data_IF_183797418536
#
_entry.id   IF_183797418536
#
_cell.length_a   1.000
_cell.length_b   1.000
_cell.length_c   1.000
_cell.angle_alpha   90.00
_cell.angle_beta   90.00
_cell.angle_gamma   90.00
#
_symmetry.space_group_name_H-M   'P 1'
#
loop_
_entity.id
_entity.type
_entity.pdbx_description
1 polymer ?
#
# COMPACT_ATOMS: atom_id res chain seq x y z
N UNK A 1 -2.25 7.50 -28.91
CA UNK A 1 -3.73 7.12 -28.52
C UNK A 1 -3.14 7.16 -26.75
N UNK A 2 -4.32 7.36 -25.47
CA UNK A 2 -4.38 6.84 -24.01
C UNK A 2 -4.76 6.13 -24.70
N UNK A 3 -4.22 4.66 -24.46
CA UNK A 3 -5.18 3.58 -23.81
C UNK A 3 -6.13 3.51 -23.14
N UNK A 4 -7.46 3.32 -23.52
CA UNK A 4 -8.55 3.27 -22.42
C UNK A 4 -7.61 2.64 -20.99
N UNK A 5 -7.91 2.45 -19.75
CA UNK A 5 -7.79 1.69 -18.78
C UNK A 5 -9.16 1.81 -17.76
N UNK A 6 -9.34 0.95 -17.18
CA UNK A 6 -8.26 0.01 -16.89
C UNK A 6 -8.31 -1.15 -18.33
N UNK A 7 -7.53 -1.92 -18.49
CA UNK A 7 -6.69 -3.19 -19.37
C UNK A 7 -7.57 -4.39 -19.14
N UNK A 8 -8.03 -5.59 -19.90
CA UNK A 8 -8.22 -6.53 -19.42
C UNK A 8 -6.89 -7.21 -18.94
N UNK A 9 -6.76 -8.05 -18.25
CA UNK A 9 -6.32 -9.08 -17.28
C UNK A 9 -4.74 -8.39 -16.90
N UNK A 10 -4.96 -6.75 -16.42
CA UNK A 10 -4.05 -5.87 -15.56
C UNK A 10 -4.73 -5.91 -13.61
N UNK A 11 -3.47 -6.08 -13.12
CA UNK A 11 -3.72 -5.68 -11.75
C UNK A 11 -3.10 -4.29 -11.84
N UNK A 12 -3.92 -3.30 -10.86
CA UNK A 12 -3.54 -1.95 -10.79
C UNK A 12 -3.31 -1.92 -9.04
N UNK A 13 -2.20 -1.50 -8.60
CA UNK A 13 -1.60 -1.25 -7.43
C UNK A 13 -2.17 0.10 -7.17
N UNK A 14 -3.18 0.47 -6.51
CA UNK A 14 -3.37 2.19 -6.48
C UNK A 14 -3.39 2.27 -5.43
N UNK A 15 -2.78 3.80 -4.86
CA UNK A 15 -2.47 4.49 -4.12
C UNK A 15 -3.86 5.20 -3.03
N UNK A 16 -4.30 5.41 -2.40
CA UNK A 16 -5.63 5.73 -1.87
C UNK A 16 -5.11 7.04 -0.41
N UNK A 17 -5.50 7.55 0.26
CA UNK A 17 -5.51 8.76 0.82
C UNK A 17 -5.33 8.19 2.21
N UNK A 18 -4.47 9.05 2.65
CA UNK A 18 -3.52 8.71 4.32
C UNK A 18 -3.80 10.21 5.11
N UNK A 19 -5.11 10.46 4.80
CA UNK A 19 -5.85 11.27 6.25
C UNK A 19 -7.11 12.41 5.86
N UNK A 20 -6.92 12.55 4.44
CA UNK A 20 -7.96 14.02 3.61
C UNK A 20 -7.90 12.73 2.30
N UNK A 21 -9.32 12.51 2.25
CA UNK A 21 -10.20 12.08 1.12
C UNK A 21 -9.31 12.72 -0.21
N UNK A 22 -9.36 14.33 -0.32
CA UNK A 22 -9.33 14.54 -1.39
C UNK A 22 -8.01 14.46 -2.42
N UNK A 23 -6.99 13.56 -1.30
CA UNK A 23 -5.23 13.08 -1.94
C UNK A 23 -5.46 12.46 -2.86
N UNK A 24 -6.54 11.72 -3.30
CA UNK A 24 -7.17 10.66 -3.94
C UNK A 24 -6.72 11.15 -5.68
N UNK A 25 -5.82 10.68 -6.51
CA UNK A 25 -6.12 10.82 -7.83
C UNK A 25 -6.86 10.71 -8.66
N UNK A 26 -7.15 11.67 -10.08
CA UNK A 26 -8.62 11.32 -10.69
C UNK A 26 -8.60 9.56 -11.71
N UNK A 27 -6.79 9.68 -11.75
CA UNK A 27 -6.93 8.36 -12.15
C UNK A 27 -7.40 7.36 -11.47
N UNK A 28 -6.91 7.27 -10.52
CA UNK A 28 -7.24 6.29 -9.33
C UNK A 28 -8.76 6.11 -9.40
N UNK A 29 -9.44 7.37 -9.08
CA UNK A 29 -10.71 7.24 -8.95
C UNK A 29 -11.30 6.30 -10.54
N UNK A 30 -11.15 6.50 -11.79
CA UNK A 30 -11.05 5.86 -12.77
C UNK A 30 -10.94 4.50 -12.48
N UNK A 31 -9.63 4.07 -12.16
CA UNK A 31 -9.64 2.59 -11.98
C UNK A 31 -10.30 2.09 -11.45
N UNK A 32 -10.75 2.80 -9.89
CA UNK A 32 -11.44 2.07 -9.04
C UNK A 32 -12.79 1.96 -9.54
N UNK A 33 -13.02 2.91 -9.85
CA UNK A 33 -14.70 2.91 -10.57
C UNK A 33 -14.78 1.32 -11.91
N UNK A 34 -13.66 0.87 -12.55
CA UNK A 34 -14.22 0.89 -13.79
C UNK A 34 -13.48 -0.85 -13.69
N UNK A 35 -12.71 -1.48 -12.51
CA UNK A 35 -12.13 -2.56 -12.68
C UNK A 35 -13.02 -3.86 -12.20
N UNK A 36 -12.91 -4.99 -12.63
CA UNK A 36 -13.79 -5.92 -12.43
C UNK A 36 -14.78 -5.85 -10.81
N UNK A 37 -12.97 -5.81 -9.68
CA UNK A 37 -13.52 -5.66 -8.26
C UNK A 37 -12.43 -4.92 -7.80
N UNK A 38 -12.37 -4.44 -6.51
CA UNK A 38 -10.87 -4.45 -5.71
C UNK A 38 -10.57 -4.62 -4.50
N UNK A 39 -9.61 -5.13 -4.64
CA UNK A 39 -8.88 -6.53 -3.49
C UNK A 39 -8.53 -5.63 -2.30
N UNK A 40 -9.36 -5.27 -1.50
CA UNK A 40 -8.56 -4.41 0.03
C UNK A 40 -8.59 -4.82 0.98
N UNK A 41 -7.89 -4.22 2.30
CA UNK A 41 -7.22 -4.60 3.07
C UNK A 41 -8.46 -4.71 4.00
N UNK A 42 -9.15 -3.47 5.02
CA UNK A 42 -10.33 -3.56 5.38
C UNK A 42 -11.63 -3.38 4.31
N UNK A 43 -12.48 -3.80 4.01
CA UNK A 43 -14.05 -3.27 3.12
C UNK A 43 -14.56 -2.16 3.61
N UNK A 44 -14.64 -2.04 5.27
CA UNK A 44 -15.58 -0.65 5.55
C UNK A 44 -14.78 0.35 5.27
N UNK A 45 -13.33 0.40 5.64
CA UNK A 45 -12.35 1.57 4.93
C UNK A 45 -12.13 2.21 3.90
N UNK A 46 -12.31 0.85 2.83
CA UNK A 46 -12.23 1.11 1.59
C UNK A 46 -13.76 1.55 0.93
N UNK A 47 -14.96 1.15 1.29
CA UNK A 47 -16.19 1.11 1.31
C UNK A 47 -16.46 3.03 1.71
N UNK A 48 -15.99 3.49 2.48
CA UNK A 48 -16.00 4.81 2.70
C UNK A 48 -15.61 5.60 1.71
N UNK A 49 -14.22 5.38 1.39
CA UNK A 49 -13.60 6.20 0.27
C UNK A 49 -14.57 5.71 -1.23
N UNK A 50 -14.91 4.69 -1.67
CA UNK A 50 -16.16 4.89 -2.61
C UNK A 50 -17.11 5.45 -2.71
N UNK A 51 -17.83 5.25 -1.65
CA UNK A 51 -18.81 5.61 -1.31
C UNK A 51 -19.25 7.67 -1.06
N UNK A 52 -17.78 7.99 -0.77
CA UNK A 52 -17.42 9.53 -1.04
C UNK A 52 -17.44 10.25 -2.60
N UNK A 53 -16.88 9.18 -3.02
CA UNK A 53 -17.32 9.38 -4.62
C UNK A 53 -18.06 9.03 -5.61
N UNK A 54 -19.05 8.31 -4.99
CA UNK A 54 -19.94 7.55 -5.67
C UNK A 54 -19.74 6.43 -6.73
N UNK A 55 -18.56 5.97 -6.08
CA UNK A 55 -18.08 4.41 -7.22
C UNK A 55 -19.09 3.50 -6.86
N UNK A 56 -19.72 2.68 -7.20
CA UNK A 56 -20.35 1.13 -6.89
C UNK A 56 -19.15 0.29 -7.42
N UNK A 57 -18.47 0.04 -6.94
CA UNK A 57 -18.08 -1.57 -7.30
C UNK A 57 -17.67 -2.62 -5.97
N UNK A 58 -17.41 -4.11 -6.48
CA UNK A 58 -17.65 -4.99 -5.80
C UNK A 58 -16.18 -4.46 -5.09
N UNK A 59 -16.19 -5.20 -3.67
CA UNK A 59 -15.10 -4.97 -2.19
C UNK A 59 -14.71 -6.47 -2.24
N UNK A 60 -13.47 -6.68 -2.07
CA UNK A 60 -12.98 -8.36 -1.74
C UNK A 60 -12.04 -7.97 -0.74
N UNK A 61 -12.32 -8.99 0.25
CA UNK A 61 -11.06 -8.83 1.35
C UNK A 61 -9.88 -9.46 0.63
N UNK A 62 -8.64 -9.02 0.89
CA UNK A 62 -7.17 -9.11 0.78
C UNK A 62 -6.43 -8.78 2.00
N UNK A 63 -5.86 -9.24 3.25
CA UNK A 63 -5.30 -9.24 4.25
C UNK A 63 -4.03 -9.63 4.05
N UNK A 64 -3.22 -9.54 5.66
CA UNK A 64 -2.27 -10.36 5.83
C UNK A 64 -2.38 -11.67 6.50
N UNK A 65 -3.93 -12.47 6.69
CA UNK A 65 -4.46 -13.50 6.79
C UNK A 65 -4.60 -14.41 6.09
N UNK A 66 -5.43 -13.80 4.91
CA UNK A 66 -6.26 -14.62 4.15
C UNK A 66 -5.61 -14.28 2.83
N UNK A 67 -4.44 -13.82 2.37
CA UNK A 67 -3.45 -13.70 1.03
C UNK A 67 -3.24 -14.62 0.60
N UNK A 68 -2.39 -15.70 1.37
CA UNK A 68 -2.41 -17.05 0.55
C UNK A 68 -3.14 -17.65 0.24
N UNK A 69 -4.41 -17.65 0.58
CA UNK A 69 -5.58 -18.62 0.12
C UNK A 69 -6.13 -18.35 -1.07
N UNK A 70 -6.18 -16.47 -0.72
CA UNK A 70 -6.45 -16.06 -2.23
C UNK A 70 -5.96 -15.48 -3.17
N UNK A 71 -4.55 -15.80 -2.93
CA UNK A 71 -3.64 -14.84 -4.30
C UNK A 71 -3.49 -16.17 -5.58
N UNK A 72 -3.82 -17.09 -5.43
CA UNK A 72 -4.26 -18.47 -6.54
C UNK A 72 -5.71 -17.79 -7.40
N UNK A 73 -6.41 -17.54 -6.42
CA UNK A 73 -7.87 -17.10 -6.86
C UNK A 73 -7.71 -15.88 -7.66
N UNK A 74 -7.14 -14.51 -7.05
CA UNK A 74 -6.68 -13.38 -7.88
C UNK A 74 -5.69 -13.76 -9.25
N UNK A 75 -5.12 -14.56 -8.94
CA UNK A 75 -3.91 -14.93 -10.25
C UNK A 75 -5.24 -15.16 -11.31
N UNK A 76 -5.97 -16.44 -10.69
CA UNK A 76 -6.84 -16.82 -12.34
C UNK A 76 -7.58 -15.88 -12.89
N UNK A 77 -8.21 -14.64 -11.65
CA UNK A 77 -8.73 -14.38 -12.41
C UNK A 77 -8.26 -12.96 -13.45
N UNK A 78 -7.25 -12.66 -13.13
CA UNK A 78 -6.20 -11.88 -13.88
C UNK A 78 -6.16 -12.43 -15.65
N UNK A 79 -5.56 -14.41 -15.25
CA UNK A 79 -5.41 -14.54 -16.42
C UNK A 79 -6.75 -15.01 -17.06
N UNK A 80 -8.32 -14.64 -16.40
CA UNK A 80 -9.62 -14.99 -17.57
C UNK A 80 -9.68 -13.71 -18.43
N UNK A 81 -8.94 -12.57 -17.75
CA UNK A 81 -9.19 -11.27 -18.85
C UNK A 81 -9.61 -10.21 -17.50
N UNK A 82 -9.92 -10.48 -16.44
CA UNK A 82 -10.34 -9.45 -15.49
C UNK A 82 -10.15 -8.23 -14.90
N UNK A 83 -9.75 -7.53 -14.43
CA UNK A 83 -8.77 -6.20 -14.01
C UNK A 83 -9.03 -6.29 -12.66
N UNK A 84 -8.22 -6.25 -12.13
CA UNK A 84 -8.26 -6.04 -10.04
C UNK A 84 -7.62 -4.48 -10.36
N UNK A 85 -8.04 -3.58 -8.94
CA UNK A 85 -7.69 -2.91 -8.22
C UNK A 85 -7.05 -3.82 -7.18
N UNK A 86 -6.20 -3.56 -6.61
CA UNK A 86 -5.51 -3.45 -5.04
C UNK A 86 -5.14 -2.18 -4.61
N UNK A 87 -5.55 -2.33 -3.27
CA UNK A 87 -5.86 -1.01 -2.18
C UNK A 87 -5.28 -0.95 -1.08
N UNK A 88 -4.36 -0.84 -0.30
CA UNK A 88 -4.85 -0.82 1.79
C UNK A 88 -5.42 -0.09 2.03
N UNK A 89 -5.65 0.33 3.23
CA UNK A 89 -6.47 0.99 4.46
C UNK A 89 -5.98 2.52 3.55
N UNK A 90 -5.03 2.69 3.67
CA UNK A 90 -3.85 4.17 3.71
C UNK A 90 -2.57 4.24 2.75
N UNK A 91 -3.01 4.86 2.08
CA UNK A 91 -1.37 4.88 1.16
C UNK A 91 -1.07 4.20 -0.15
N UNK A 92 0.54 3.37 -0.10
CA UNK A 92 0.48 2.62 -1.27
C UNK A 92 0.17 1.41 -0.83
N UNK A 93 -0.06 0.25 -1.06
CA UNK A 93 -0.21 -1.16 -0.90
C UNK A 93 1.00 -2.08 -1.26
N UNK A 94 1.38 -2.67 -0.16
CA UNK A 94 2.78 -3.44 -0.34
C UNK A 94 4.04 -3.03 0.51
N UNK A 95 3.65 -1.60 0.93
CA UNK A 95 4.62 -0.68 2.25
C UNK A 95 4.10 -0.74 3.29
N UNK A 96 4.84 -2.05 4.42
CA UNK A 96 4.14 -2.47 5.93
C UNK A 96 2.98 -2.97 5.30
N UNK A 97 2.09 -3.08 4.43
CA UNK A 97 0.70 -3.56 4.09
C UNK A 97 0.88 -4.88 2.89
N UNK A 98 -0.49 -5.36 3.28
CA UNK A 98 -0.68 -6.46 2.36
C UNK A 98 -0.46 -6.51 0.97
N UNK A 99 -0.43 -7.04 -0.04
CA UNK A 99 0.17 -7.16 -1.37
C UNK A 99 1.29 -7.42 -2.43
N UNK A 100 2.29 -7.71 -1.21
CA UNK A 100 3.61 -8.07 -2.07
C UNK A 100 3.51 -9.09 -2.60
N UNK A 101 3.04 -10.66 -1.78
CA UNK A 101 2.81 -11.88 -2.21
C UNK A 101 2.15 -11.87 -3.59
N UNK A 102 0.56 -11.08 -3.97
CA UNK A 102 -0.12 -11.07 -5.23
C UNK A 102 0.45 -10.51 -6.22
N UNK A 103 1.78 -9.18 -5.82
CA UNK A 103 2.49 -8.90 -7.02
C UNK A 103 3.88 -9.35 -7.22
N UNK A 104 4.17 -10.13 -6.31
CA UNK A 104 5.14 -11.12 -6.62
C UNK A 104 5.10 -12.44 -7.77
N UNK A 105 3.71 -13.14 -7.28
CA UNK A 105 3.27 -14.03 -8.01
C UNK A 105 2.76 -13.60 -9.34
N UNK A 106 1.80 -12.54 -9.70
CA UNK A 106 1.91 -11.62 -10.78
C UNK A 106 2.49 -11.77 -11.73
N UNK A 107 3.74 -10.90 -11.18
CA UNK A 107 5.03 -11.33 -11.89
C UNK A 107 5.56 -12.44 -12.22
N UNK A 108 6.10 -13.37 -11.48
CA UNK A 108 6.44 -14.50 -11.98
C UNK A 108 5.37 -15.14 -12.69
N UNK A 109 4.28 -15.18 -12.73
CA UNK A 109 3.28 -15.29 -14.29
C UNK A 109 2.97 -14.70 -15.22
N UNK A 110 3.97 -13.62 -15.52
CA UNK A 110 3.61 -13.03 -16.65
C UNK A 110 2.94 -12.20 -16.85
N UNK A 111 2.47 -11.56 -16.03
CA UNK A 111 0.69 -11.11 -15.71
C UNK A 111 1.27 -9.34 -16.11
N UNK A 112 0.60 -8.55 -16.45
CA UNK A 112 0.87 -6.52 -16.90
C UNK A 112 0.02 -6.42 -15.13
N UNK A 113 0.98 -5.51 -14.47
CA UNK A 113 0.64 -4.82 -13.27
C UNK A 113 1.05 -3.38 -13.65
N UNK A 114 0.59 -2.25 -13.44
CA UNK A 114 0.56 -1.05 -13.28
C UNK A 114 0.33 -0.27 -11.60
N UNK A 115 1.27 0.77 -11.33
CA UNK A 115 1.03 1.30 -10.05
C UNK A 115 0.15 2.45 -10.29
N UNK A 116 -0.22 2.93 -10.20
CA UNK A 116 -1.20 3.73 -9.99
C UNK A 116 -0.66 5.24 -8.59
N UNK A 117 0.29 5.98 -8.97
CA UNK A 117 0.95 6.79 -7.76
C UNK A 117 -0.43 7.20 -6.83
N UNK A 118 -0.15 7.52 -5.82
CA UNK A 118 -0.55 7.71 -4.58
C UNK A 118 0.30 7.93 -3.56
N UNK A 119 -0.38 8.96 -2.73
CA UNK A 119 -0.40 8.96 -1.35
C UNK A 119 0.69 8.48 -0.31
N UNK A 120 1.79 8.58 -0.13
CA UNK A 120 2.89 8.19 0.56
C UNK A 120 3.32 8.56 2.01
N UNK A 121 2.91 7.82 2.99
CA UNK A 121 3.01 8.59 4.30
C UNK A 121 4.80 8.87 4.73
N UNK A 122 5.21 7.49 4.07
CA UNK A 122 7.25 7.95 4.40
C UNK A 122 7.69 9.16 3.70
N UNK A 123 6.89 8.91 2.31
CA UNK A 123 7.26 10.35 1.78
C UNK A 123 7.03 11.56 2.18
N UNK A 124 6.00 11.95 2.72
CA UNK A 124 5.13 13.04 3.01
C UNK A 124 6.15 13.65 4.05
N UNK A 125 6.36 12.20 4.96
CA UNK A 125 6.71 12.87 6.29
C UNK A 125 7.66 13.72 6.37
N UNK A 126 8.76 12.69 5.23
CA UNK A 126 10.38 13.02 4.96
C UNK A 126 10.43 14.68 4.08
N UNK A 127 9.71 15.09 3.62
CA UNK A 127 9.57 16.19 2.72
C UNK A 127 8.86 17.01 3.75
N UNK A 128 7.73 16.92 4.55
CA UNK A 128 7.51 18.35 5.53
C UNK A 128 8.80 18.02 6.87
N UNK A 129 9.33 17.38 7.20
CA UNK A 129 10.65 17.06 8.38
C UNK A 129 11.51 18.06 8.22
N UNK A 130 12.15 18.64 6.84
CA UNK A 130 13.43 19.52 6.68
C UNK A 130 14.40 18.75 6.78
N UNK A 131 14.78 17.29 7.39
CA UNK A 131 15.69 16.79 7.37
C UNK A 131 16.39 16.15 5.77
N UNK A 132 17.50 16.20 5.82
CA UNK A 132 17.98 15.19 4.75
C UNK A 132 17.85 14.92 3.32
N UNK A 133 16.84 14.85 2.28
CA UNK A 133 15.74 13.80 1.38
C UNK A 133 16.79 13.05 0.62
N UNK A 134 18.17 13.46 0.40
CA UNK A 134 18.63 12.66 -0.80
C UNK A 134 18.91 11.77 -0.58
N UNK A 135 19.08 11.14 0.23
CA UNK A 135 20.13 9.68 0.86
C UNK A 135 18.79 9.33 2.09
N UNK A 136 17.99 8.88 2.01
CA UNK A 136 17.49 8.05 3.05
C UNK A 136 17.01 6.58 3.58
N UNK A 137 16.30 5.95 4.72
CA UNK A 137 16.35 4.64 4.87
C UNK A 137 15.12 4.82 5.03
N UNK A 138 13.97 3.89 4.69
CA UNK A 138 12.82 3.47 5.48
C UNK A 138 12.97 2.17 6.11
N UNK A 139 12.78 1.95 7.42
CA UNK A 139 12.94 0.93 8.03
C UNK A 139 11.38 0.35 8.23
N UNK A 140 10.13 1.23 8.01
CA UNK A 140 9.21 0.74 8.31
C UNK A 140 8.85 0.35 10.32
N UNK A 141 7.97 -0.82 10.19
CA UNK A 141 7.99 -0.46 11.97
C UNK A 141 8.70 -1.68 12.74
N UNK A 142 9.31 -1.23 14.02
CA UNK A 142 10.70 -1.70 14.69
C UNK A 142 10.20 -3.04 14.94
N UNK A 143 11.13 -4.35 15.20
CA UNK A 143 10.34 -5.46 15.73
C UNK A 143 10.24 -5.29 17.15
N UNK A 144 8.59 -6.71 16.71
CA UNK A 144 8.17 -6.08 18.61
C UNK A 144 9.37 -7.05 19.48
N UNK A 145 9.94 -8.09 19.25
CA UNK A 145 10.84 -8.86 20.28
C UNK A 145 12.28 -7.37 20.47
N UNK A 146 12.12 -7.85 21.85
CA UNK A 146 13.46 -6.79 22.26
C UNK A 146 14.31 -6.82 21.93
N UNK A 147 15.42 -7.53 22.06
CA UNK A 147 16.81 -7.83 21.34
C UNK A 147 16.99 -7.61 19.91
N UNK A 148 15.73 -7.78 18.96
CA UNK A 148 16.19 -7.57 17.81
C UNK A 148 15.40 -6.17 17.45
N UNK A 149 14.73 -5.33 17.85
CA UNK A 149 14.36 -4.08 18.09
C UNK A 149 15.53 -3.57 18.90
N UNK A 150 16.16 -3.88 19.80
CA UNK A 150 17.37 -3.08 20.33
C UNK A 150 18.57 -3.06 19.77
N UNK A 151 18.73 -4.40 18.73
CA UNK A 151 19.72 -4.90 17.72
C UNK A 151 19.54 -3.45 16.25
N UNK A 152 18.03 -3.46 16.01
CA UNK A 152 17.94 -2.47 15.06
C UNK A 152 18.12 -1.17 15.19
N UNK A 153 17.67 -0.69 16.53
CA UNK A 153 18.06 0.76 17.00
C UNK A 153 19.73 1.14 16.65
N UNK A 154 20.11 0.03 17.52
CA UNK A 154 21.77 0.43 17.44
C UNK A 154 22.45 0.35 16.06
N UNK A 155 21.89 -0.31 14.99
CA UNK A 155 22.15 -0.47 13.06
C UNK A 155 21.58 1.32 12.91
N UNK A 156 20.38 2.04 13.27
CA UNK A 156 19.93 3.41 13.14
C UNK A 156 21.04 4.37 13.62
N UNK A 157 21.03 4.06 15.15
CA UNK A 157 21.87 5.04 15.37
C UNK A 157 23.37 5.26 15.44
N UNK A 158 23.54 4.56 14.16
CA UNK A 158 25.23 4.18 13.30
C UNK A 158 25.21 4.69 12.03
N UNK A 159 23.53 5.58 11.29
CA UNK A 159 23.52 5.52 10.31
C UNK A 159 23.17 7.02 10.11
N UNK A 160 24.17 7.82 9.37
CA UNK A 160 24.43 8.97 9.03
C UNK A 160 22.85 9.35 7.87
N UNK A 161 22.09 8.69 7.92
CA UNK A 161 20.98 8.65 6.56
C UNK A 161 19.85 9.41 7.38
N UNK A 162 18.94 10.41 7.00
CA UNK A 162 17.21 10.50 7.75
C UNK A 162 16.95 8.60 7.51
N UNK A 163 16.34 8.70 8.50
CA UNK A 163 15.33 7.47 9.07
C UNK A 163 14.14 7.58 9.00
N UNK A 164 13.32 6.79 8.43
CA UNK A 164 11.95 6.82 8.54
C UNK A 164 11.55 5.09 9.22
N UNK A 165 10.46 6.01 10.38
CA UNK A 165 9.94 5.09 11.19
C UNK A 165 8.54 5.17 11.14
N UNK A 166 7.61 3.66 11.11
CA UNK A 166 6.41 3.67 11.51
C UNK A 166 6.34 3.44 12.65
N UNK A 167 5.20 4.12 13.19
CA UNK A 167 4.94 3.78 14.78
C UNK A 167 3.16 3.81 14.88
N UNK A 168 2.63 2.72 15.84
CA UNK A 168 1.54 3.07 16.25
C UNK A 168 1.27 4.33 16.85
N UNK A 169 0.37 5.12 17.27
CA UNK A 169 0.24 5.96 18.48
C UNK A 169 0.20 5.88 19.70
N UNK A 170 -0.46 4.33 19.71
CA UNK A 170 -0.09 3.75 21.36
C UNK A 170 1.39 3.64 21.86
N UNK A 171 2.27 3.31 20.92
CA UNK A 171 3.12 2.94 21.07
C UNK A 171 4.42 4.03 20.72
N UNK A 172 3.92 5.46 20.36
CA UNK A 172 4.77 6.37 20.28
C UNK A 172 5.42 6.92 20.64
N UNK A 173 5.19 7.20 22.39
CA UNK A 173 5.81 7.82 23.28
C UNK A 173 6.93 6.65 23.93
N UNK A 174 7.04 5.14 23.87
CA UNK A 174 7.79 4.38 23.99
C UNK A 174 8.73 4.40 23.17
N UNK A 175 8.15 4.53 21.47
CA UNK A 175 9.44 4.95 20.89
C UNK A 175 10.57 6.04 20.69
N UNK A 176 10.04 6.95 21.20
CA UNK A 176 10.46 8.39 21.34
C UNK A 176 11.43 8.67 22.91
N UNK A 177 11.31 7.41 23.63
CA UNK A 177 11.70 7.07 24.99
C UNK A 177 13.14 6.16 24.27
N UNK A 178 13.36 5.74 23.52
CA UNK A 178 14.25 4.34 22.98
C UNK A 178 15.27 5.15 22.17
N UNK A 179 14.52 6.20 21.21
CA UNK A 179 15.79 6.78 20.64
C UNK A 179 16.64 7.65 21.21
#
# INVERSE_FOLDING_TARGET
>A
HKKQEPESGFLYVVGTPIGNLSDISIRALNILENVSFIACEDTRQTQKLIKRYGINNKLVSFNKHNSFKKVPNLINFLKSGESIALVSDAGMPSICDPGEELIKEAKFVGLNIICIPGPCAAITALVSSGLPSSKFIFEGFLPKKKSEREKTLLEISRNNRTTILFESPTRLKKLLNEL
#
